data_IF_845577615812
#
_entry.id   IF_845577615812
#
_cell.length_a   1.000
_cell.length_b   1.000
_cell.length_c   1.000
_cell.angle_alpha   90.00
_cell.angle_beta   90.00
_cell.angle_gamma   90.00
#
_symmetry.space_group_name_H-M   'P 1'
#
loop_
_entity.id
_entity.type
_entity.pdbx_description
1 polymer ?
#
# COMPACT_ATOMS: atom_id res chain seq x y z
N UNK A 1 19.89 -20.63 7.01
CA UNK A 1 20.62 -19.81 7.28
C UNK A 1 21.44 -19.03 5.98
N UNK A 2 20.56 -17.97 5.66
CA UNK A 2 20.53 -17.12 4.26
C UNK A 2 20.34 -15.40 4.60
N UNK A 3 20.33 -14.67 5.49
CA UNK A 3 20.03 -13.68 5.82
C UNK A 3 21.50 -13.14 6.41
N UNK A 4 22.46 -12.48 5.79
CA UNK A 4 22.96 -11.48 6.18
C UNK A 4 22.28 -9.95 6.75
N UNK A 5 22.86 -9.41 7.50
CA UNK A 5 22.19 -7.92 7.79
C UNK A 5 21.40 -7.09 6.56
N UNK A 6 22.55 -7.17 5.27
CA UNK A 6 22.84 -6.06 4.45
C UNK A 6 22.88 -6.68 2.90
N UNK A 7 21.94 -6.88 2.50
CA UNK A 7 22.29 -7.06 0.98
C UNK A 7 22.04 -5.81 0.04
N UNK A 8 23.20 -5.97 -1.21
CA UNK A 8 23.23 -4.80 -2.15
C UNK A 8 22.93 -5.70 -3.45
N UNK A 9 22.08 -5.36 -4.45
CA UNK A 9 21.22 -5.65 -5.94
C UNK A 9 21.47 -4.37 -6.74
N UNK A 10 22.71 -4.09 -6.59
CA UNK A 10 22.60 -2.45 -7.64
C UNK A 10 21.89 -2.80 -8.98
N UNK A 11 22.38 -3.93 -9.97
CA UNK A 11 21.09 -4.18 -10.81
C UNK A 11 20.06 -3.98 -10.85
N UNK A 12 19.08 -4.59 -9.74
CA UNK A 12 18.02 -5.29 -9.91
C UNK A 12 17.02 -3.93 -9.94
N UNK A 13 16.19 -4.77 -10.61
CA UNK A 13 14.67 -3.66 -11.70
C UNK A 13 13.40 -4.24 -10.69
N UNK A 14 13.46 -5.53 -10.24
CA UNK A 14 12.19 -6.48 -9.66
C UNK A 14 12.43 -6.66 -9.02
N UNK A 15 11.58 -6.57 -7.28
CA UNK A 15 11.41 -7.19 -6.57
C UNK A 15 10.29 -8.12 -6.13
N UNK A 16 10.66 -9.55 -6.06
CA UNK A 16 9.03 -10.00 -5.47
C UNK A 16 9.54 -10.89 -4.36
N UNK A 17 8.82 -10.86 -3.28
CA UNK A 17 8.76 -11.61 -2.05
C UNK A 17 7.31 -12.22 -1.69
N UNK A 18 7.18 -13.67 -1.65
CA UNK A 18 6.23 -14.11 -1.45
C UNK A 18 6.05 -15.19 -0.70
N UNK A 19 5.16 -15.51 0.30
CA UNK A 19 5.13 -16.61 1.20
C UNK A 19 4.05 -17.28 0.42
N UNK A 20 4.28 -19.03 0.48
CA UNK A 20 3.39 -20.14 -0.99
C UNK A 20 1.93 -20.60 0.22
N UNK A 21 2.50 -19.88 1.92
CA UNK A 21 1.37 -20.35 2.67
C UNK A 21 -0.05 -19.19 2.38
N UNK A 22 -0.63 -19.90 2.00
CA UNK A 22 -2.06 -19.52 1.74
C UNK A 22 -2.85 -18.72 3.04
N UNK A 23 -2.40 -18.73 4.28
CA UNK A 23 -2.50 -18.02 5.41
C UNK A 23 -2.51 -16.43 5.54
N UNK A 24 -3.56 -15.55 5.53
CA UNK A 24 -3.07 -14.27 5.75
C UNK A 24 -2.42 -14.26 7.07
N UNK A 25 -1.30 -14.34 7.48
CA UNK A 25 -0.77 -13.94 8.41
C UNK A 25 -1.20 -14.82 9.98
N UNK A 26 -1.75 -15.82 10.17
CA UNK A 26 -2.42 -16.51 10.85
C UNK A 26 -1.12 -16.52 11.90
N UNK A 27 -1.20 -15.24 12.99
CA UNK A 27 -0.84 -15.80 14.56
C UNK A 27 0.52 -15.18 15.17
N UNK A 28 1.31 -13.99 14.15
CA UNK A 28 1.91 -13.21 15.07
C UNK A 28 1.39 -11.76 15.90
N UNK A 29 1.24 -12.28 16.95
CA UNK A 29 1.02 -11.58 17.95
C UNK A 29 2.37 -11.23 18.24
N UNK A 30 2.16 -9.46 18.41
CA UNK A 30 2.70 -8.11 19.48
C UNK A 30 4.37 -8.55 19.80
N UNK A 31 5.19 -9.19 19.20
CA UNK A 31 6.29 -9.17 20.07
C UNK A 31 7.41 -9.88 19.45
N UNK A 32 7.32 -9.50 17.91
CA UNK A 32 8.68 -10.56 17.30
C UNK A 32 9.20 -8.97 16.15
N UNK A 33 10.91 -9.38 17.00
CA UNK A 33 11.63 -8.72 16.30
C UNK A 33 11.45 -9.19 15.19
N UNK A 34 10.97 -8.80 14.09
CA UNK A 34 10.65 -9.03 12.71
C UNK A 34 12.36 -9.08 12.31
N UNK A 35 12.42 -9.86 11.47
CA UNK A 35 14.69 -9.89 11.39
C UNK A 35 14.27 -9.02 9.86
N UNK A 36 14.93 -7.83 10.33
CA UNK A 36 15.49 -6.59 9.46
C UNK A 36 16.06 -7.09 8.22
N UNK A 37 15.93 -6.58 7.40
CA UNK A 37 16.24 -6.47 6.09
C UNK A 37 16.78 -5.39 5.62
N UNK A 38 17.73 -5.22 5.43
CA UNK A 38 18.58 -4.05 5.30
C UNK A 38 19.03 -4.44 3.42
N UNK A 39 17.61 -4.03 2.49
CA UNK A 39 18.19 -4.20 0.86
C UNK A 39 19.10 -2.57 0.70
N UNK A 40 19.91 -2.89 -0.51
CA UNK A 40 20.10 -1.51 -1.12
C UNK A 40 20.02 -2.10 -2.78
N UNK A 41 18.75 -1.36 -3.33
CA UNK A 41 18.59 -1.53 -4.74
C UNK A 41 18.40 -0.38 -5.62
N UNK A 42 19.62 0.48 -6.32
CA UNK A 42 19.10 1.75 -6.38
C UNK A 42 18.36 2.14 -7.50
N UNK A 43 18.36 0.96 -8.49
CA UNK A 43 17.82 0.39 -9.86
C UNK A 43 16.22 -0.06 -9.79
N UNK A 44 15.35 -0.15 -8.39
CA UNK A 44 14.43 -1.18 -8.56
C UNK A 44 12.89 0.07 -9.00
N UNK A 45 12.72 -1.06 -9.48
CA UNK A 45 11.22 -0.06 -10.32
C UNK A 45 9.84 -0.77 -9.82
N UNK A 46 10.36 -2.00 -9.48
CA UNK A 46 8.91 -2.72 -9.21
C UNK A 46 9.14 -3.26 -8.13
N UNK A 47 8.64 -3.20 -7.13
CA UNK A 47 8.33 -4.02 -5.65
C UNK A 47 6.89 -4.80 -5.33
N UNK A 48 7.01 -5.98 -5.19
CA UNK A 48 5.21 -6.79 -4.66
C UNK A 48 6.25 -7.77 -3.43
N UNK A 49 5.37 -7.63 -2.77
CA UNK A 49 5.26 -7.97 -1.24
C UNK A 49 3.91 -8.88 -0.93
N UNK A 50 4.04 -10.17 -0.74
CA UNK A 50 2.60 -10.89 -0.95
C UNK A 50 2.17 -11.97 0.46
N UNK A 51 1.55 -12.19 1.24
CA UNK A 51 1.49 -12.75 2.50
C UNK A 51 2.46 -12.88 3.46
N UNK A 52 3.37 -12.09 3.85
CA UNK A 52 4.65 -12.31 4.31
C UNK A 52 4.65 -10.53 4.77
N UNK A 53 4.85 -11.04 6.42
CA UNK A 53 4.95 -9.28 7.16
C UNK A 53 6.13 -9.60 7.24
N UNK A 54 7.00 -8.56 6.56
CA UNK A 54 8.73 -8.22 6.78
C UNK A 54 9.21 -7.37 7.22
N UNK A 55 10.10 -6.85 7.84
CA UNK A 55 10.49 -5.55 8.10
C UNK A 55 11.79 -5.45 7.28
N UNK A 56 11.09 -5.18 5.75
CA UNK A 56 12.24 -5.00 4.30
C UNK A 56 12.43 -3.19 4.57
N UNK A 57 13.76 -2.78 5.21
CA UNK A 57 14.32 -1.55 5.13
C UNK A 57 14.89 -1.04 4.00
N UNK A 58 14.75 -0.40 3.08
CA UNK A 58 15.78 0.07 2.55
C UNK A 58 16.95 0.91 2.56
N UNK A 59 18.31 0.70 2.74
CA UNK A 59 19.11 1.89 3.14
C UNK A 59 19.08 2.97 2.49
N UNK A 60 18.66 3.49 1.19
CA UNK A 60 18.13 4.41 0.70
C UNK A 60 16.82 4.65 0.33
N UNK A 61 16.53 5.84 0.43
CA UNK A 61 14.87 6.14 -0.78
C UNK A 61 15.10 5.45 -1.90
N UNK A 62 14.21 4.93 -2.47
CA UNK A 62 13.60 4.18 -3.61
C UNK A 62 13.07 4.78 -4.51
N UNK A 63 13.81 6.29 -4.84
CA UNK A 63 12.88 7.00 -5.87
C UNK A 63 12.61 6.34 -6.95
N UNK A 64 13.16 5.36 -7.40
CA UNK A 64 13.09 4.62 -9.04
C UNK A 64 11.94 4.09 -8.75
N UNK A 65 11.31 3.87 -7.82
CA UNK A 65 10.23 2.78 -7.77
C UNK A 65 9.15 3.48 -8.57
N UNK A 66 8.44 2.30 -9.43
CA UNK A 66 7.52 3.11 -10.24
C UNK A 66 6.10 2.47 -9.67
N UNK A 67 6.22 1.13 -9.50
CA UNK A 67 5.28 0.41 -9.02
C UNK A 67 5.61 -0.44 -7.91
N UNK A 68 4.15 -0.47 -6.39
CA UNK A 68 4.30 -1.43 -5.72
C UNK A 68 2.78 -2.06 -5.56
N UNK A 69 3.15 -3.42 -5.05
CA UNK A 69 1.83 -3.74 -4.60
C UNK A 69 1.75 -5.06 -3.49
N UNK A 70 1.89 -4.57 -1.89
CA UNK A 70 1.39 -4.97 -0.88
C UNK A 70 0.28 -5.63 -0.99
N UNK A 71 0.10 -7.38 -1.04
CA UNK A 71 -1.25 -7.58 -0.58
C UNK A 71 -1.19 -9.20 0.89
N UNK A 72 -1.80 -8.96 1.19
CA UNK A 72 -1.65 -9.95 2.22
C UNK A 72 -0.93 -9.86 3.29
N UNK A 73 -0.90 -8.43 3.56
CA UNK A 73 0.49 -8.09 4.25
C UNK A 73 -0.39 -7.04 5.53
N UNK A 74 0.30 -6.97 6.94
CA UNK A 74 0.18 -5.70 8.41
C UNK A 74 0.06 -4.62 7.37
N UNK A 75 -0.48 -3.36 8.06
CA UNK A 75 -0.40 -2.11 8.28
C UNK A 75 0.89 -1.13 8.61
N UNK A 76 1.88 -2.68 9.41
CA UNK A 76 2.96 -1.91 9.68
C UNK A 76 3.98 -2.21 8.85
N UNK A 77 4.10 -3.08 8.23
CA UNK A 77 4.80 -3.99 7.23
C UNK A 77 4.42 -2.51 6.05
N UNK A 78 3.63 -2.34 5.69
CA UNK A 78 2.90 -1.64 4.24
C UNK A 78 3.51 -0.47 4.76
N UNK A 79 3.32 0.29 5.79
CA UNK A 79 3.67 1.72 6.03
C UNK A 79 5.36 1.77 6.14
N UNK A 80 6.10 0.88 6.55
CA UNK A 80 7.18 0.82 6.43
C UNK A 80 8.36 0.78 5.16
N UNK A 81 7.04 -0.03 4.26
CA UNK A 81 7.78 0.02 2.94
C UNK A 81 7.21 1.28 2.22
N UNK A 82 6.19 1.64 2.07
CA UNK A 82 5.75 3.25 2.01
C UNK A 82 6.55 4.53 1.84
N UNK A 83 7.12 4.08 3.43
CA UNK A 83 8.09 5.42 3.77
C UNK A 83 9.12 5.35 3.04
N UNK A 84 9.71 4.55 2.23
CA UNK A 84 11.36 4.32 1.79
C UNK A 84 10.68 4.57 0.45
N UNK A 85 9.53 4.65 -0.43
CA UNK A 85 9.23 4.88 -1.77
C UNK A 85 8.35 6.15 -1.97
N UNK A 86 8.70 7.43 -1.37
CA UNK A 86 7.67 8.17 -1.96
C UNK A 86 7.47 8.64 -3.32
N UNK A 87 8.08 8.37 -4.07
CA UNK A 87 8.10 8.47 -5.64
C UNK A 87 7.20 7.90 -6.31
N UNK A 88 6.79 6.55 -5.58
CA UNK A 88 6.15 5.74 -6.31
C UNK A 88 4.81 6.22 -7.46
N UNK A 89 4.73 5.43 -9.12
CA UNK A 89 3.72 6.25 -9.61
C UNK A 89 2.13 5.31 -9.25
N UNK A 90 2.60 3.90 -9.34
CA UNK A 90 1.03 2.84 -8.59
C UNK A 90 1.54 2.25 -7.90
N UNK A 91 0.29 2.07 -6.93
CA UNK A 91 -0.04 1.48 -5.52
C UNK A 91 -1.36 0.49 -5.14
N UNK A 92 -0.84 -0.51 -5.38
CA UNK A 92 -1.86 -1.53 -4.85
C UNK A 92 -1.66 -2.11 -3.47
N UNK A 93 -2.53 -1.79 -2.48
CA UNK A 93 -2.34 -1.99 -1.31
C UNK A 93 -4.29 -3.21 -1.14
N UNK A 94 -3.17 -4.16 -0.12
CA UNK A 94 -4.48 -5.39 0.23
C UNK A 94 -3.88 -6.01 1.34
N UNK A 95 -4.51 -4.97 2.51
CA UNK A 95 -3.77 -4.89 3.69
C UNK A 95 -4.65 -5.79 4.39
N UNK A 96 -4.07 -6.94 5.54
CA UNK A 96 -5.07 -7.89 6.52
C UNK A 96 -5.47 -7.24 7.67
N UNK A 97 -4.69 -6.11 8.10
CA UNK A 97 -4.72 -5.56 9.46
C UNK A 97 -4.52 -4.26 9.56
N UNK A 98 -5.20 -3.31 9.96
CA UNK A 98 -5.15 -1.98 9.52
C UNK A 98 -5.67 -1.38 11.43
N UNK A 99 -4.22 -0.84 11.78
CA UNK A 99 -4.44 -0.09 12.98
C UNK A 99 -4.14 1.36 13.06
N UNK A 100 -4.75 1.83 13.37
CA UNK A 100 -5.06 3.73 13.32
C UNK A 100 -3.42 4.13 13.59
N UNK A 101 -2.62 3.66 14.74
CA UNK A 101 -1.71 3.75 15.09
C UNK A 101 0.06 3.79 14.31
N UNK A 102 -0.32 3.04 13.20
CA UNK A 102 0.74 2.67 12.12
C UNK A 102 0.82 3.72 11.14
N UNK A 103 0.16 4.55 10.34
CA UNK A 103 -0.05 5.18 9.47
C UNK A 103 0.69 6.25 10.17
N UNK A 104 1.67 7.10 9.82
CA UNK A 104 2.65 8.22 9.50
C UNK A 104 1.97 8.96 8.44
N UNK A 105 1.69 10.49 8.61
CA UNK A 105 1.56 11.21 7.33
C UNK A 105 2.93 11.00 6.56
N UNK A 106 2.42 10.64 5.31
CA UNK A 106 3.54 10.80 3.71
C UNK A 106 2.80 11.40 2.51
N UNK A 107 3.61 12.32 1.72
CA UNK A 107 3.79 12.79 0.98
C UNK A 107 4.02 11.75 -0.31
N UNK A 108 3.03 10.86 -0.51
CA UNK A 108 3.45 10.58 -2.77
C UNK A 108 3.45 11.57 -3.50
N UNK A 109 4.93 11.70 -3.85
CA UNK A 109 4.99 13.02 -4.93
C UNK A 109 4.43 12.59 -6.27
N UNK A 110 4.30 11.70 -6.92
CA UNK A 110 4.28 11.21 -8.32
C UNK A 110 3.06 10.21 -8.40
N UNK A 111 2.33 9.72 -7.36
CA UNK A 111 1.05 8.67 -7.01
C UNK A 111 0.25 9.11 -7.93
N UNK A 112 -0.15 8.68 -8.85
CA UNK A 112 -1.34 8.64 -10.16
C UNK A 112 -2.27 7.69 -9.47
N UNK A 113 -2.23 6.57 -9.19
CA UNK A 113 -2.58 5.18 -9.25
C UNK A 113 -2.73 4.96 -7.54
N UNK A 114 -4.02 4.52 -7.16
CA UNK A 114 -4.32 4.28 -5.80
C UNK A 114 -5.17 3.22 -6.09
N UNK A 115 -5.01 1.87 -5.96
CA UNK A 115 -6.01 0.76 -5.30
C UNK A 115 -5.76 -0.33 -4.39
N UNK A 116 -7.14 0.15 -3.17
CA UNK A 116 -7.06 -0.51 -2.31
C UNK A 116 -8.29 -1.96 -2.14
N UNK A 117 -8.14 -2.80 -1.80
CA UNK A 117 -8.78 -4.30 -2.07
C UNK A 117 -9.61 -5.07 -0.97
N UNK A 118 -9.24 -4.31 0.26
CA UNK A 118 -9.58 -4.91 1.46
C UNK A 118 -9.89 -4.24 2.43
N UNK A 119 -11.60 -3.05 2.47
CA UNK A 119 -11.74 -2.47 3.38
C UNK A 119 -12.08 -2.85 4.64
N UNK A 120 -11.13 -3.96 5.60
CA UNK A 120 -11.76 -4.14 6.96
C UNK A 120 -11.96 -2.79 7.60
N UNK A 121 -12.77 -2.39 8.85
CA UNK A 121 -13.45 -1.30 9.68
C UNK A 121 -12.28 0.04 9.71
N UNK A 122 -10.94 0.14 9.46
CA UNK A 122 -9.85 1.02 9.92
C UNK A 122 -8.65 1.19 9.07
N UNK A 123 -8.76 1.02 8.07
CA UNK A 123 -8.35 1.87 6.83
C UNK A 123 -8.42 3.06 6.83
N UNK A 124 -9.43 3.85 7.16
CA UNK A 124 -9.62 5.39 7.06
C UNK A 124 -8.80 5.92 7.51
N UNK A 125 -8.00 5.22 8.62
CA UNK A 125 -6.90 6.42 9.33
C UNK A 125 -5.75 6.17 8.00
N UNK A 126 -5.20 5.18 7.62
CA UNK A 126 -4.35 4.84 6.43
C UNK A 126 -5.00 6.13 5.29
N UNK A 127 -5.51 6.24 4.53
CA UNK A 127 -6.39 7.85 3.76
C UNK A 127 -6.03 9.30 4.47
N UNK A 128 -6.39 9.14 5.59
CA UNK A 128 -6.11 10.96 6.45
C UNK A 128 -4.31 10.80 5.78
N UNK A 129 -3.84 9.84 6.26
CA UNK A 129 -2.36 10.04 6.48
C UNK A 129 -1.53 10.53 5.03
N UNK A 130 -2.66 10.14 4.18
CA UNK A 130 -1.81 10.10 2.29
C UNK A 130 -1.89 11.57 1.93
N UNK A 131 -1.01 11.81 1.42
CA UNK A 131 -1.21 12.77 0.35
C UNK A 131 -0.64 12.74 -0.76
N UNK A 132 -1.75 12.71 -1.99
CA UNK A 132 -1.02 12.43 -3.34
C UNK A 132 -1.52 13.47 -4.60
N UNK A 133 -0.94 14.22 -4.38
CA UNK A 133 -1.31 15.73 -5.80
C UNK A 133 -1.56 15.48 -6.90
N UNK A 134 -0.39 14.16 -6.99
CA UNK A 134 -0.53 13.68 -9.06
C UNK A 134 -1.92 12.65 -8.78
N UNK A 135 -2.60 12.31 -8.27
CA UNK A 135 -3.69 11.20 -7.75
C UNK A 135 -5.06 11.46 -8.66
N UNK A 136 -4.77 10.34 -9.72
CA UNK A 136 -5.65 10.34 -11.12
C UNK A 136 -7.04 9.41 -10.79
N UNK A 137 -5.92 7.64 -10.43
CA UNK A 137 -7.22 7.00 -10.38
C UNK A 137 -7.19 6.38 -8.73
N UNK A 138 -8.40 6.27 -8.24
CA UNK A 138 -8.59 5.76 -6.74
C UNK A 138 -9.47 4.53 -7.35
N UNK A 139 -9.11 3.11 -7.01
CA UNK A 139 -9.62 1.66 -7.15
C UNK A 139 -9.86 1.68 -5.82
N UNK A 140 -11.22 1.75 -5.60
CA UNK A 140 -11.48 1.02 -3.74
C UNK A 140 -12.54 -0.27 -4.29
N UNK A 141 -12.02 -1.37 -3.21
CA UNK A 141 -12.98 -2.81 -3.62
C UNK A 141 -13.28 -2.50 -1.81
N UNK A 142 -14.84 -2.29 -1.93
CA UNK A 142 -15.44 -1.87 -0.34
C UNK A 142 -16.33 -3.50 -0.74
N UNK A 143 -16.36 -4.28 0.19
CA UNK A 143 -16.88 -5.35 0.82
C UNK A 143 -18.38 -5.04 1.00
N UNK A 144 -19.44 -5.73 0.16
CA UNK A 144 -20.77 -4.85 0.53
C UNK A 144 -21.53 -4.81 1.76
N UNK A 145 -20.72 -5.50 3.02
CA UNK A 145 -21.04 -5.10 4.33
C UNK A 145 -20.51 -3.83 5.03
N UNK A 146 -20.26 -2.74 4.13
CA UNK A 146 -19.08 -1.88 4.76
C UNK A 146 -19.84 -0.65 3.20
N UNK A 147 -20.67 -0.25 3.31
CA UNK A 147 -21.49 0.75 2.56
C UNK A 147 -22.08 1.46 3.82
N UNK A 148 -21.27 2.24 4.21
CA UNK A 148 -21.00 3.24 5.35
C UNK A 148 -21.36 4.46 4.72
N UNK A 149 -21.89 5.23 4.50
CA UNK A 149 -21.78 6.61 4.04
C UNK A 149 -20.09 7.51 5.03
N UNK A 150 -19.93 7.19 5.74
CA UNK A 150 -18.57 7.51 6.26
C UNK A 150 -17.21 7.52 5.71
N UNK A 151 -17.32 6.05 5.10
CA UNK A 151 -16.21 5.71 4.42
C UNK A 151 -15.94 6.33 2.98
N UNK A 152 -17.53 6.65 2.24
CA UNK A 152 -17.33 7.65 1.37
C UNK A 152 -16.85 9.26 1.56
N UNK A 153 -17.18 9.70 2.55
CA UNK A 153 -17.01 11.52 2.97
C UNK A 153 -15.48 10.83 3.19
N UNK A 154 -14.74 10.23 3.33
CA UNK A 154 -13.09 10.02 3.42
C UNK A 154 -12.57 9.96 2.50
N UNK A 155 -12.87 8.81 1.62
CA UNK A 155 -12.59 8.62 0.18
C UNK A 155 -12.42 9.75 -0.63
N UNK A 156 -13.88 10.59 -0.53
CA UNK A 156 -13.46 11.95 -1.37
C UNK A 156 -12.80 12.75 -0.95
N UNK A 157 -12.54 13.25 0.07
CA UNK A 157 -11.21 14.07 1.13
C UNK A 157 -9.57 13.91 -0.26
N UNK A 158 -9.79 12.76 -0.49
CA UNK A 158 -8.43 12.42 -1.39
C UNK A 158 -8.72 12.71 -2.50
N UNK A 159 -9.33 12.82 -3.29
CA UNK A 159 -9.66 13.33 -4.46
C UNK A 159 -9.98 14.90 -4.40
N UNK A 160 -8.90 15.73 -4.80
CA UNK A 160 -9.38 17.35 -5.30
C UNK A 160 -10.13 17.46 -5.49
N UNK A 161 -11.14 18.45 -4.75
CA UNK A 161 -12.94 18.67 -5.12
C UNK A 161 -13.62 18.67 -6.38
N UNK A 162 -12.87 19.36 -7.20
CA UNK A 162 -12.68 19.87 -9.09
C UNK A 162 -13.15 18.99 -9.47
N UNK A 163 -13.31 17.33 -9.35
CA UNK A 163 -12.75 16.53 -10.55
C UNK A 163 -12.72 15.37 -10.75
N UNK A 164 -14.31 14.78 -9.06
CA UNK A 164 -14.39 13.41 -8.94
C UNK A 164 -15.91 12.94 -9.79
N UNK A 165 -15.98 12.19 -10.61
CA UNK A 165 -17.07 11.29 -11.05
C UNK A 165 -17.40 9.69 -10.67
N UNK A 166 -18.30 9.84 -9.74
CA UNK A 166 -18.77 8.30 -9.26
C UNK A 166 -19.32 7.55 -9.97
N UNK A 167 -18.88 5.85 -10.65
CA UNK A 167 -19.42 5.40 -11.60
C UNK A 167 -19.36 4.48 -10.83
N UNK A 168 -21.31 4.13 -10.73
CA UNK A 168 -21.75 2.90 -10.20
C UNK A 168 -21.26 1.89 -10.95
N UNK A 169 -20.52 1.20 -10.60
CA UNK A 169 -20.63 0.08 -11.52
C UNK A 169 -22.08 -0.64 -11.96
N UNK A 170 -22.41 -1.44 -12.87
CA UNK A 170 -23.67 -2.54 -13.38
C UNK A 170 -23.13 -3.44 -12.43
N UNK A 171 -21.94 -4.05 -11.43
CA UNK A 171 -22.21 -5.15 -10.35
C UNK A 171 -22.33 -4.30 -8.96
N UNK A 172 -22.57 -5.16 -8.44
CA UNK A 172 -23.43 -4.43 -6.81
C UNK A 172 -21.86 -4.72 -5.71
N UNK A 173 -20.79 -4.85 -6.21
CA UNK A 173 -19.56 -4.69 -5.57
C UNK A 173 -18.72 -3.91 -5.45
N UNK A 174 -18.82 -2.93 -6.66
CA UNK A 174 -17.76 -2.04 -7.34
C UNK A 174 -17.96 -1.05 -7.10
N UNK A 175 -17.08 0.45 -6.62
CA UNK A 175 -17.15 2.13 -6.65
C UNK A 175 -15.96 2.07 -7.36
N UNK A 176 -15.83 2.64 -8.51
CA UNK A 176 -14.56 3.25 -9.18
C UNK A 176 -15.06 4.85 -9.63
N UNK A 177 -14.07 5.28 -8.78
CA UNK A 177 -13.74 6.60 -8.69
C UNK A 177 -12.49 7.32 -9.70
N UNK A 178 -13.05 7.34 -10.95
CA UNK A 178 -11.83 7.89 -11.98
C UNK A 178 -12.26 9.74 -12.08
N UNK A 179 -10.63 10.39 -11.85
CA UNK A 179 -10.43 11.56 -12.11
C UNK A 179 -11.03 11.95 -13.79
N UNK A 180 -12.01 12.62 -14.01
CA UNK A 180 -11.67 13.19 -15.26
C UNK A 180 -11.05 14.69 -15.17
N UNK A 181 -10.03 14.85 -15.98
CA UNK A 181 -9.51 15.58 -16.66
C UNK A 181 -8.76 16.83 -15.79
#
# INVERSE_FOLDING_TARGET
MLFASQRKFPELRQLQISSSENSPAIGFREEWHHPRFFVTCPKLRSLVVRNIDIALRFTQPCDGVEYIALQGISSACAALILGNCLNVQDIILNVTRAESSEWEPHTFHRARMLEIRSLKNRMGPMLDSFTMPELTDLLLYIPNTYRSPFYIYRIVRLIPLSQSSFLDSPHPSFNRLRNIG
#
